data_IF_089777895541
#
_entry.id   IF_089777895541
#
_cell.length_a   1.000
_cell.length_b   1.000
_cell.length_c   1.000
_cell.angle_alpha   90.00
_cell.angle_beta   90.00
_cell.angle_gamma   90.00
#
_symmetry.space_group_name_H-M   'P 1'
#
loop_
_entity.id
_entity.type
_entity.pdbx_description
1 polymer ?
#
# COMPACT_ATOMS: atom_id res chain seq x y z
N UNK A 1 -19.90 20.20 -12.23
CA UNK A 1 -18.77 19.42 -13.09
C UNK A 1 -17.18 19.32 -12.01
N UNK A 2 -16.64 17.93 -12.66
CA UNK A 2 -15.90 17.50 -11.28
C UNK A 2 -14.73 18.42 -11.36
N UNK A 3 -13.55 19.17 -10.91
CA UNK A 3 -12.55 19.63 -10.84
C UNK A 3 -11.51 18.60 -10.33
N UNK A 4 -10.75 18.45 -11.26
CA UNK A 4 -9.47 17.84 -10.99
C UNK A 4 -8.69 18.03 -9.64
N UNK A 5 -8.38 19.76 -9.84
CA UNK A 5 -7.43 20.15 -8.72
C UNK A 5 -8.40 19.87 -7.61
N UNK A 6 -9.31 20.02 -7.54
CA UNK A 6 -10.84 20.14 -6.24
C UNK A 6 -9.93 18.39 -5.55
N UNK A 7 -10.33 17.61 -6.57
CA UNK A 7 -9.90 16.01 -6.20
C UNK A 7 -8.26 15.55 -5.85
N UNK A 8 -7.30 16.20 -6.32
CA UNK A 8 -6.01 15.91 -5.79
C UNK A 8 -6.12 16.92 -4.29
N UNK A 9 -6.67 17.70 -4.18
CA UNK A 9 -6.81 18.21 -3.25
C UNK A 9 -6.91 17.31 -1.71
N UNK A 10 -7.93 16.65 -2.34
CA UNK A 10 -8.60 15.79 -1.08
C UNK A 10 -7.81 14.40 -1.25
N UNK A 11 -7.59 14.01 -1.94
CA UNK A 11 -6.63 13.00 -2.22
C UNK A 11 -4.76 13.26 -1.26
N UNK A 12 -4.63 14.37 -1.36
CA UNK A 12 -3.12 14.82 -0.50
C UNK A 12 -4.04 15.14 0.75
N UNK A 13 -4.98 15.03 1.29
CA UNK A 13 -5.64 15.10 2.79
C UNK A 13 -6.05 14.08 3.30
N UNK A 14 -5.45 13.06 2.33
CA UNK A 14 -5.97 11.31 2.52
C UNK A 14 -5.47 10.90 3.86
N UNK A 15 -5.47 10.66 5.18
CA UNK A 15 -5.16 9.81 5.66
C UNK A 15 -4.14 8.53 5.64
N UNK A 16 -4.84 8.16 4.85
CA UNK A 16 -4.33 6.43 4.12
C UNK A 16 -2.85 6.72 3.24
N UNK A 17 -3.00 7.88 2.84
CA UNK A 17 -2.09 8.02 1.86
C UNK A 17 -0.97 8.63 2.49
N UNK A 18 -1.44 9.27 3.81
CA UNK A 18 0.39 10.07 4.88
C UNK A 18 0.74 8.33 5.29
N UNK A 19 -0.27 7.98 5.77
CA UNK A 19 0.20 6.48 6.35
C UNK A 19 0.98 5.86 5.91
N UNK A 20 0.63 5.28 4.39
CA UNK A 20 1.51 4.81 3.08
C UNK A 20 2.98 5.47 3.03
N UNK A 21 3.12 6.94 2.71
CA UNK A 21 4.10 7.45 2.18
C UNK A 21 5.37 7.68 3.53
N UNK A 22 4.34 8.21 4.70
CA UNK A 22 5.18 9.09 5.63
C UNK A 22 5.74 10.68 5.34
N UNK A 23 6.13 10.81 4.07
CA UNK A 23 6.22 12.29 3.61
C UNK A 23 5.31 13.13 2.31
N UNK A 24 4.55 13.57 2.85
CA UNK A 24 3.03 13.80 1.80
C UNK A 24 3.89 15.02 0.92
N UNK A 25 5.24 15.45 1.17
CA UNK A 25 5.45 16.84 0.16
C UNK A 25 5.94 16.04 -1.00
N UNK A 26 6.49 14.57 -1.18
CA UNK A 26 6.57 14.05 -2.19
C UNK A 26 5.23 13.60 -3.16
N UNK A 27 4.19 13.74 -2.46
CA UNK A 27 3.01 13.63 -3.60
C UNK A 27 3.32 14.32 -4.76
N UNK A 28 2.56 13.58 -6.29
CA UNK A 28 2.46 14.63 -7.04
C UNK A 28 1.33 15.65 -7.21
N UNK A 29 1.86 16.87 -7.63
CA UNK A 29 0.42 18.00 -7.68
C UNK A 29 0.12 18.10 -8.72
N UNK A 30 0.42 17.58 -10.02
CA UNK A 30 -0.17 17.63 -11.44
C UNK A 30 -1.57 16.15 -10.94
N UNK A 31 -3.08 16.79 -11.32
CA UNK A 31 -3.87 15.48 -11.26
C UNK A 31 -3.43 14.31 -11.63
N UNK A 32 -2.77 14.06 -12.70
CA UNK A 32 -2.60 12.81 -13.87
C UNK A 32 -1.65 12.29 -13.10
N UNK A 33 -0.52 12.76 -12.87
CA UNK A 33 0.46 12.31 -12.51
C UNK A 33 0.17 11.95 -11.07
N UNK A 34 -0.69 12.38 -9.92
CA UNK A 34 -0.95 11.70 -8.85
C UNK A 34 -1.95 10.74 -8.90
N UNK A 35 -2.97 10.67 -9.91
CA UNK A 35 -3.83 9.81 -10.26
C UNK A 35 -2.80 8.13 -10.49
N UNK A 36 -2.14 8.39 -11.34
CA UNK A 36 -0.87 7.49 -11.45
C UNK A 36 -0.23 7.11 -10.14
N UNK A 37 0.24 7.64 -10.01
CA UNK A 37 1.17 7.09 -8.60
C UNK A 37 0.05 6.94 -7.77
N UNK A 38 -1.10 7.12 -6.90
CA UNK A 38 -1.95 7.08 -6.39
C UNK A 38 -1.81 4.57 -6.72
N UNK A 39 -2.89 4.83 -7.85
CA UNK A 39 -2.97 3.71 -8.57
C UNK A 39 -1.71 2.47 -8.87
N UNK A 40 -0.60 2.79 -8.28
CA UNK A 40 1.12 2.08 -8.88
C UNK A 40 0.96 1.94 -7.55
N UNK A 41 0.96 2.95 -6.51
CA UNK A 41 1.63 2.25 -5.08
C UNK A 41 0.61 2.08 -3.94
N UNK A 42 -0.57 2.64 -3.93
CA UNK A 42 -1.07 1.97 -2.66
C UNK A 42 -1.84 0.61 -2.63
N UNK A 43 -1.68 -0.21 -1.84
CA UNK A 43 -1.87 -1.47 -1.25
C UNK A 43 -3.73 -1.37 -1.67
N UNK A 44 -4.70 -1.78 -2.80
CA UNK A 44 -5.90 -1.88 -2.89
C UNK A 44 -5.78 -3.24 -2.47
N UNK A 45 -7.18 -3.40 -1.89
CA UNK A 45 -7.50 -4.94 -1.75
C UNK A 45 -7.04 -6.29 -3.12
N UNK A 46 -7.02 -5.90 -4.07
CA UNK A 46 -7.20 -6.34 -5.10
C UNK A 46 -6.40 -6.19 -6.46
N UNK A 47 -5.58 -7.14 -7.06
CA UNK A 47 -4.88 -6.32 -8.37
C UNK A 47 -5.54 -6.02 -9.47
N UNK A 48 -7.41 -6.72 -9.09
CA UNK A 48 -8.69 -6.34 -10.40
C UNK A 48 -8.53 -4.79 -10.20
N UNK A 49 -8.67 -4.85 -9.19
CA UNK A 49 -9.06 -2.94 -8.70
C UNK A 49 -7.88 -2.01 -9.01
N UNK A 50 -6.61 -2.43 -9.10
CA UNK A 50 -5.21 -1.91 -9.33
C UNK A 50 -5.53 -1.81 -11.17
N UNK A 51 -5.33 -2.78 -11.51
CA UNK A 51 -6.16 -2.56 -12.92
C UNK A 51 -7.13 -1.96 -13.66
N UNK A 52 -8.21 -1.46 -12.91
CA UNK A 52 -9.18 -1.13 -13.72
C UNK A 52 -8.92 0.13 -13.46
N UNK A 53 -8.80 0.89 -12.29
CA UNK A 53 -8.24 2.26 -12.11
C UNK A 53 -6.73 2.76 -13.10
N UNK A 54 -6.07 1.79 -13.71
CA UNK A 54 -4.72 1.86 -14.49
C UNK A 54 -5.54 2.15 -16.21
N UNK A 55 -6.33 0.93 -16.61
CA UNK A 55 -7.10 1.18 -17.26
C UNK A 55 -8.34 2.34 -17.79
N UNK A 56 -8.47 2.97 -16.53
CA UNK A 56 -9.38 4.63 -16.77
C UNK A 56 -8.76 5.89 -17.65
N UNK A 57 -9.73 5.95 -18.69
CA UNK A 57 -8.83 6.77 -19.51
C UNK A 57 -9.23 8.76 -19.16
N UNK A 58 -9.69 8.90 -18.05
CA UNK A 58 -10.07 9.95 -17.63
C UNK A 58 -9.39 9.93 -16.21
N UNK A 59 -8.51 10.76 -16.35
CA UNK A 59 -7.51 11.41 -14.91
C UNK A 59 -9.29 11.52 -13.72
N UNK A 60 -10.33 12.39 -14.45
CA UNK A 60 -11.45 12.90 -13.21
C UNK A 60 -12.13 11.25 -12.52
N UNK A 61 -11.51 10.47 -13.57
CA UNK A 61 -12.51 9.43 -12.94
C UNK A 61 -11.95 8.82 -11.91
N UNK A 62 -10.61 8.60 -12.76
CA UNK A 62 -9.58 7.67 -11.45
C UNK A 62 -9.39 8.39 -9.97
N UNK A 63 -9.27 9.36 -10.32
CA UNK A 63 -9.21 10.56 -9.29
C UNK A 63 -10.56 9.92 -8.36
N UNK A 64 -11.69 10.35 -8.45
CA UNK A 64 -12.44 9.83 -7.71
C UNK A 64 -12.56 8.31 -7.40
N UNK A 65 -12.43 7.35 -8.12
CA UNK A 65 -12.35 5.78 -7.66
C UNK A 65 -11.56 5.65 -6.56
N UNK A 66 -9.99 6.49 -6.97
CA UNK A 66 -9.50 6.47 -6.11
C UNK A 66 -9.74 6.90 -4.19
N UNK A 67 -10.76 7.89 -4.72
CA UNK A 67 -11.03 8.56 -3.41
C UNK A 67 -12.05 7.91 -2.80
N UNK A 68 -12.85 7.53 -3.31
CA UNK A 68 -13.86 6.53 -3.18
C UNK A 68 -13.51 5.11 -2.23
N UNK A 69 -12.37 4.42 -2.77
CA UNK A 69 -11.73 3.46 -2.51
C UNK A 69 -11.11 3.72 -0.92
N UNK A 70 -10.68 4.92 -1.14
CA UNK A 70 -9.93 5.46 0.68
C UNK A 70 -10.94 6.21 1.17
N UNK A 71 -11.93 6.41 1.10
CA UNK A 71 -13.20 6.70 2.26
C UNK A 71 -13.96 5.72 2.50
N UNK A 72 -13.86 4.56 1.63
CA UNK A 72 -14.67 3.44 2.27
C UNK A 72 -14.64 2.48 3.88
N UNK A 73 -13.51 3.40 3.82
CA UNK A 73 -12.67 2.93 5.10
C UNK A 73 -12.24 3.95 6.48
N UNK A 74 -12.67 4.00 7.64
CA UNK A 74 -12.24 5.05 8.19
C UNK A 74 -10.47 4.31 8.71
N UNK A 75 -9.42 4.76 8.84
CA UNK A 75 -8.18 4.26 8.79
C UNK A 75 -8.41 3.18 9.98
N UNK A 76 -8.32 3.50 11.04
CA UNK A 76 -8.67 3.22 12.12
C UNK A 76 -9.37 1.90 12.45
N UNK A 77 -10.33 1.73 11.10
CA UNK A 77 -11.08 0.57 11.32
C UNK A 77 -10.74 -0.69 10.09
N UNK A 78 -10.26 -0.22 9.37
CA UNK A 78 -9.54 -1.06 8.62
C UNK A 78 -8.18 -2.17 8.59
N UNK A 79 -8.90 -3.23 8.55
CA UNK A 79 -7.74 -4.34 8.55
C UNK A 79 -7.03 -4.93 7.33
N UNK A 80 -6.00 -5.78 7.04
CA UNK A 80 -5.52 -6.55 6.53
C UNK A 80 -5.68 -7.99 7.03
N UNK A 81 -6.11 -8.65 6.09
CA UNK A 81 -6.98 -9.82 6.37
C UNK A 81 -5.65 -11.07 5.31
N UNK A 82 -5.30 -11.92 5.42
CA UNK A 82 -5.08 -13.35 4.73
C UNK A 82 -6.07 -13.44 3.10
N UNK A 83 -5.92 -13.59 2.05
CA UNK A 83 -6.63 -13.32 0.95
C UNK A 83 -7.41 -14.74 0.87
N UNK A 84 -6.51 -15.60 1.79
CA UNK A 84 -6.91 -17.49 1.61
C UNK A 84 -8.14 -17.48 2.57
N UNK A 85 -7.95 -16.93 4.07
CA UNK A 85 -8.87 -17.66 5.26
C UNK A 85 -9.64 -16.33 5.95
N UNK A 86 -9.26 -15.26 5.51
CA UNK A 86 -9.78 -13.80 6.26
C UNK A 86 -9.65 -14.02 7.27
N UNK A 87 -8.36 -14.40 8.20
CA UNK A 87 -7.94 -13.99 9.11
C UNK A 87 -6.93 -12.50 9.35
N UNK A 88 -7.05 -11.64 10.34
CA UNK A 88 -6.65 -10.88 10.32
C UNK A 88 -5.31 -10.55 10.89
N UNK A 89 -4.49 -10.13 10.06
CA UNK A 89 -2.93 -10.14 9.98
C UNK A 89 -2.40 -8.82 10.71
N UNK A 90 -3.25 -7.72 10.48
CA UNK A 90 -2.56 -6.43 10.73
C UNK A 90 -3.68 -4.96 10.66
N UNK A 91 -3.53 -4.39 10.86
CA UNK A 91 -4.68 -2.96 10.51
C UNK A 91 -3.44 -2.27 9.73
N UNK A 92 -4.09 -1.10 8.72
CA UNK A 92 -3.55 0.20 8.24
C UNK A 92 -2.91 0.78 8.76
N UNK A 93 -3.53 0.86 10.35
CA UNK A 93 -2.68 2.22 11.42
C UNK A 93 -1.73 1.47 11.92
N UNK A 94 -0.91 0.15 11.72
CA UNK A 94 0.62 -0.51 11.80
C UNK A 94 1.22 0.01 10.61
N UNK A 95 1.22 0.15 9.61
CA UNK A 95 2.01 0.66 8.23
C UNK A 95 3.05 1.62 9.38
N UNK A 96 4.09 1.14 8.70
CA UNK A 96 5.63 1.94 8.85
C UNK A 96 5.85 1.86 7.51
N UNK A 97 7.27 3.59 7.75
CA UNK A 97 7.79 3.42 6.39
C UNK A 97 9.24 2.79 6.24
N UNK A 98 9.69 1.71 5.60
CA UNK A 98 10.84 1.24 5.63
C UNK A 98 11.60 1.39 4.84
N UNK A 99 11.01 2.51 3.85
CA UNK A 99 11.79 2.34 2.57
C UNK A 99 11.51 4.18 1.90
N UNK A 100 12.25 4.83 0.76
CA UNK A 100 12.20 5.84 0.58
C UNK A 100 10.84 5.96 -0.54
N UNK A 101 10.47 4.62 -1.16
CA UNK A 101 9.07 4.22 -1.84
C UNK A 101 7.69 4.35 -0.91
N UNK A 102 8.30 4.41 0.12
CA UNK A 102 6.60 4.22 1.64
C UNK A 102 7.09 3.02 2.54
N UNK A 103 5.76 2.89 2.97
CA UNK A 103 5.53 1.63 3.51
C UNK A 103 4.73 0.14 2.93
N UNK A 104 5.01 0.50 1.16
CA UNK A 104 5.00 -0.66 0.13
C UNK A 104 5.58 -0.56 -0.72
N UNK A 105 6.03 -0.99 -1.31
CA UNK A 105 7.66 -1.46 -2.40
C UNK A 105 7.32 -2.97 -3.11
N UNK A 106 8.10 -2.69 -4.27
CA UNK A 106 8.04 -3.89 -5.02
C UNK A 106 9.42 -4.97 -4.91
N UNK A 107 9.66 -5.88 -4.78
CA UNK A 107 11.02 -6.36 -4.64
C UNK A 107 10.99 -8.19 -5.04
N UNK A 108 12.61 -8.26 -5.28
CA UNK A 108 12.99 -9.08 -6.47
C UNK A 108 13.05 -10.26 -5.35
N UNK A 109 13.06 -11.75 -5.38
CA UNK A 109 13.93 -12.46 -4.63
C UNK A 109 15.28 -13.00 -5.32
N UNK A 110 16.07 -14.06 -4.70
CA UNK A 110 16.79 -14.65 -5.90
C UNK A 110 16.57 -15.50 -6.97
N UNK A 111 15.74 -16.23 -6.75
CA UNK A 111 14.80 -16.53 -8.09
C UNK A 111 14.00 -15.85 -9.11
N UNK A 112 14.28 -14.56 -8.92
CA UNK A 112 13.25 -14.19 -9.81
C UNK A 112 11.90 -13.67 -9.57
N UNK A 113 11.31 -13.94 -8.30
CA UNK A 113 9.94 -14.04 -8.08
C UNK A 113 10.01 -11.91 -7.55
N UNK A 114 8.98 -11.72 -8.19
CA UNK A 114 8.49 -9.98 -7.73
C UNK A 114 7.36 -10.35 -6.41
N UNK A 115 7.80 -9.90 -5.75
CA UNK A 115 6.90 -9.33 -4.01
C UNK A 115 6.28 -7.85 -3.96
N UNK A 116 4.92 -7.81 -4.43
CA UNK A 116 4.69 -6.29 -3.81
C UNK A 116 4.58 -6.90 -1.96
N UNK A 117 5.35 -5.93 -1.75
CA UNK A 117 5.48 -5.80 0.22
C UNK A 117 4.65 -4.72 0.67
N UNK A 118 4.31 -4.98 1.88
CA UNK A 118 3.76 -3.81 2.86
C UNK A 118 4.42 -3.74 3.95
N UNK A 119 4.86 -3.50 4.46
CA UNK A 119 5.59 -2.78 6.13
C UNK A 119 4.87 -2.58 7.35
N UNK A 120 4.73 -3.34 8.10
CA UNK A 120 3.95 -3.10 9.43
C UNK A 120 4.81 -3.34 10.55
N UNK A 121 4.35 -2.68 11.64
CA UNK A 121 5.21 -2.34 12.82
C UNK A 121 4.18 -3.73 14.11
N UNK A 122 3.39 -4.06 13.64
CA UNK A 122 2.65 -5.17 14.47
C UNK A 122 2.00 -6.28 13.15
N UNK A 123 2.23 -7.40 13.60
CA UNK A 123 1.52 -8.93 13.03
C UNK A 123 0.43 -9.47 14.53
N UNK A 124 -0.71 -9.62 13.73
CA UNK A 124 -1.41 -10.49 15.22
C UNK A 124 -0.99 -11.93 15.44
N UNK A 125 -0.89 -11.77 16.88
CA UNK A 125 -0.43 -13.00 17.26
C UNK A 125 -0.67 -14.40 16.39
N UNK A 126 -1.82 -14.75 16.35
CA UNK A 126 -3.00 -15.75 15.96
C UNK A 126 -2.19 -15.66 14.33
N UNK A 127 -2.00 -14.77 14.08
CA UNK A 127 -2.31 -14.92 12.10
C UNK A 127 -1.30 -15.12 11.69
N UNK A 128 -0.45 -15.59 12.39
CA UNK A 128 1.44 -15.68 11.83
C UNK A 128 2.30 -17.22 12.24
N UNK A 129 2.59 -18.16 11.68
CA UNK A 129 3.25 -18.79 12.17
C UNK A 129 4.85 -18.79 11.49
N UNK A 130 5.74 -18.64 12.06
CA UNK A 130 7.40 -18.35 11.61
C UNK A 130 7.65 -20.16 10.92
N UNK A 131 8.33 -20.28 9.93
CA UNK A 131 9.08 -21.04 9.85
C UNK A 131 10.72 -20.81 8.99
N UNK A 132 11.34 -21.84 9.45
CA UNK A 132 12.78 -21.77 9.32
C UNK A 132 13.84 -20.99 10.68
N UNK A 133 14.75 -20.12 10.27
CA UNK A 133 15.73 -19.70 10.95
C UNK A 133 15.22 -18.41 10.59
N UNK A 134 16.10 -17.06 11.31
CA UNK A 134 16.20 -15.66 10.60
C UNK A 134 17.48 -16.29 10.21
N UNK A 135 17.65 -15.02 8.75
CA UNK A 135 18.80 -15.12 7.62
C UNK A 135 18.86 -13.44 7.09
N UNK A 136 19.51 -13.34 6.87
CA UNK A 136 20.09 -11.77 6.21
C UNK A 136 20.65 -12.33 4.81
N UNK A 137 20.87 -13.10 4.55
CA UNK A 137 20.96 -13.02 2.70
C UNK A 137 20.12 -13.13 1.99
N UNK A 138 20.37 -11.66 0.99
CA UNK A 138 18.99 -11.42 0.33
C UNK A 138 18.32 -10.76 0.84
N UNK A 139 18.54 -9.86 2.03
CA UNK A 139 17.52 -9.19 2.58
C UNK A 139 17.03 -7.89 2.17
N UNK A 140 15.83 -7.41 1.64
CA UNK A 140 15.46 -6.28 1.16
C UNK A 140 15.42 -4.74 1.89
N UNK A 141 15.96 -5.12 3.23
CA UNK A 141 15.93 -3.61 4.43
C UNK A 141 17.44 -4.35 4.89
N UNK A 142 18.29 -3.75 4.68
CA UNK A 142 19.89 -3.27 5.12
C UNK A 142 19.60 -3.59 7.21
N UNK A 143 20.25 -4.32 7.69
CA UNK A 143 20.53 -4.75 9.22
C UNK A 143 19.00 -5.51 9.90
N UNK A 144 18.17 -5.90 9.17
CA UNK A 144 17.08 -7.15 9.26
C UNK A 144 17.56 -8.11 8.72
N UNK A 145 16.95 -9.75 9.81
CA UNK A 145 16.87 -10.61 9.23
C UNK A 145 15.98 -10.94 9.15
N UNK A 146 15.47 -11.77 7.82
CA UNK A 146 13.90 -12.20 7.53
C UNK A 146 13.61 -13.79 8.02
N UNK A 147 12.38 -13.72 8.06
CA UNK A 147 11.89 -15.38 8.42
C UNK A 147 10.47 -16.10 7.88
N UNK A 148 10.50 -16.97 6.94
CA UNK A 148 9.17 -16.94 6.58
C UNK A 148 7.94 -17.12 7.40
N UNK A 149 6.96 -16.44 6.93
CA UNK A 149 5.64 -16.38 7.42
C UNK A 149 4.87 -16.94 6.94
N UNK A 150 4.16 -18.03 7.42
CA UNK A 150 2.85 -18.86 7.20
C UNK A 150 1.47 -18.42 7.61
#
# INVERSE_FOLDING_TARGET
>A
MFDARALTRRLHASPYLRLTLGDAEKLPRDPTALSYWVASRVPFASAAIRSDLLASDSVVARLRDELELLRRSEVEDTVIACATCGVVVSKLTELVVMSEEGASGCFVNEHGAVHDLITVVRVESDAAATTGRPETAHSWFPGYAWTIVC
#
